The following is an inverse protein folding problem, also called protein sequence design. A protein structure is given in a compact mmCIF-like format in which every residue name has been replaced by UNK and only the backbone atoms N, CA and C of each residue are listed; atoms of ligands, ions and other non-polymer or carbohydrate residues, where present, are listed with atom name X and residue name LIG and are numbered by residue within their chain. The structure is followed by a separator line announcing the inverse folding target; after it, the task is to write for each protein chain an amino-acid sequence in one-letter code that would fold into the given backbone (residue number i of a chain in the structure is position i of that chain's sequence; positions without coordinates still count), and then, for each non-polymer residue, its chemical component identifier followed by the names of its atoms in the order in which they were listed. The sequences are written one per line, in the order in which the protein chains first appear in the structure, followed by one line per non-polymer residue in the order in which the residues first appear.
data_IF_339223570829
#
_entry.id   IF_339223570829
#
_cell.length_a   1.000
_cell.length_b   1.000
_cell.length_c   1.000
_cell.angle_alpha   90.00
_cell.angle_beta   90.00
_cell.angle_gamma   90.00
#
_symmetry.space_group_name_H-M   'P 1'
#
loop_
_entity.id
_entity.type
_entity.pdbx_description
1 polymer ?
#
# COMPACT_ATOMS: atom_id res chain seq x y z
N UNK A 1 -24.94 -50.00 11.70
CA UNK A 1 -24.62 -49.16 11.00
C UNK A 1 -25.19 -47.74 11.28
N UNK A 2 -24.61 -47.13 12.00
CA UNK A 2 -25.67 -45.59 12.94
C UNK A 2 -24.85 -44.97 12.30
N UNK A 3 -25.72 -43.47 12.30
CA UNK A 3 -24.97 -42.21 11.19
C UNK A 3 -24.23 -41.47 11.45
N UNK A 4 -23.37 -41.06 10.82
CA UNK A 4 -22.23 -40.31 11.14
C UNK A 4 -22.27 -39.03 9.88
N UNK A 5 -23.50 -38.65 10.02
CA UNK A 5 -23.58 -37.29 8.51
C UNK A 5 -24.41 -36.31 9.62
N UNK A 6 -24.30 -36.26 10.68
CA UNK A 6 -25.17 -35.39 11.58
C UNK A 6 -24.62 -34.32 12.58
N UNK A 7 -23.08 -34.15 12.22
CA UNK A 7 -22.58 -33.08 12.79
C UNK A 7 -21.81 -31.93 12.50
N UNK A 8 -22.00 -31.26 11.50
CA UNK A 8 -21.34 -30.42 10.19
C UNK A 8 -22.05 -29.37 9.55
N UNK A 9 -23.29 -29.23 10.31
CA UNK A 9 -24.28 -28.57 9.60
C UNK A 9 -24.77 -27.22 11.29
N UNK A 10 -24.05 -27.02 11.78
CA UNK A 10 -24.26 -26.45 13.31
C UNK A 10 -23.32 -25.09 13.51
N UNK A 11 -22.37 -24.60 12.06
CA UNK A 11 -22.27 -23.01 11.45
C UNK A 11 -22.51 -22.63 10.45
N UNK A 12 -23.83 -22.50 9.92
CA UNK A 12 -24.20 -21.98 8.68
C UNK A 12 -25.95 -21.40 8.85
N UNK A 13 -25.63 -21.47 10.25
CA UNK A 13 -26.97 -20.63 10.53
C UNK A 13 -26.69 -19.56 11.07
N UNK A 14 -26.65 -18.49 9.92
CA UNK A 14 -27.43 -16.80 10.34
C UNK A 14 -28.09 -16.36 8.80
N UNK A 15 -29.08 -17.01 9.14
CA UNK A 15 -30.16 -16.61 8.22
C UNK A 15 -29.92 -14.85 8.15
N UNK A 16 -29.10 -13.99 7.19
CA UNK A 16 -28.25 -13.10 6.50
C UNK A 16 -29.35 -12.45 5.76
N UNK A 17 -30.55 -11.63 6.40
CA UNK A 17 -31.41 -10.54 5.47
C UNK A 17 -30.11 -9.93 5.09
N UNK A 18 -30.48 -9.57 3.61
CA UNK A 18 -29.35 -9.12 2.76
C UNK A 18 -30.40 -8.04 1.76
N UNK A 19 -31.11 -6.92 2.56
CA UNK A 19 -31.59 -6.04 1.77
C UNK A 19 -30.73 -5.73 0.36
N UNK A 20 -30.94 -5.87 -0.72
CA UNK A 20 -30.87 -5.36 -2.17
C UNK A 20 -31.92 -5.21 -2.92
N UNK A 21 -31.27 -3.84 -3.48
CA UNK A 21 -32.38 -2.69 -4.15
C UNK A 21 -33.51 -2.53 -3.28
N UNK A 22 -34.64 -3.08 -3.49
CA UNK A 22 -36.09 -3.01 -2.73
C UNK A 22 -36.49 -4.38 -1.95
N UNK A 23 -35.23 -5.03 -2.32
CA UNK A 23 -36.09 -6.57 -1.85
C UNK A 23 -35.54 -7.19 -0.69
N UNK A 24 -35.81 -7.46 0.14
CA UNK A 24 -35.11 -8.16 1.63
C UNK A 24 -35.19 -9.74 1.59
N UNK A 25 -33.67 -10.35 0.71
CA UNK A 25 -33.43 -11.70 0.70
C UNK A 25 -32.99 -12.23 1.94
N UNK A 26 -33.52 -13.20 2.29
CA UNK A 26 -32.98 -14.13 3.43
C UNK A 26 -32.66 -15.51 2.70
N UNK A 27 -32.60 -15.48 1.58
CA UNK A 27 -32.24 -17.00 0.80
C UNK A 27 -30.69 -16.48 0.07
N UNK A 28 -29.69 -16.97 0.96
CA UNK A 28 -28.28 -17.08 0.22
C UNK A 28 -28.45 -17.03 -1.70
N UNK A 29 -28.82 -18.18 -1.91
CA UNK A 29 -28.88 -18.12 -3.40
C UNK A 29 -29.62 -17.35 -4.15
N UNK A 30 -30.73 -16.54 -3.77
CA UNK A 30 -31.63 -15.79 -4.35
C UNK A 30 -30.72 -14.69 -4.31
N UNK A 31 -30.05 -14.27 -3.33
CA UNK A 31 -29.38 -12.68 -3.12
C UNK A 31 -28.84 -13.04 -3.88
N UNK A 32 -27.59 -13.85 -4.25
CA UNK A 32 -26.60 -13.90 -5.34
C UNK A 32 -26.91 -14.00 -6.55
N UNK A 33 -28.22 -14.44 -6.98
CA UNK A 33 -28.77 -14.44 -8.03
C UNK A 33 -29.64 -12.97 -8.59
N UNK A 34 -29.77 -12.20 -7.70
CA UNK A 34 -30.20 -10.50 -7.77
C UNK A 34 -28.87 -9.77 -8.30
N UNK A 35 -27.64 -10.08 -7.24
CA UNK A 35 -26.52 -9.24 -7.51
C UNK A 35 -26.02 -9.59 -8.65
N UNK A 36 -25.95 -10.97 -9.41
CA UNK A 36 -25.34 -11.70 -10.94
C UNK A 36 -26.33 -10.68 -11.32
N UNK A 37 -27.81 -10.31 -11.64
CA UNK A 37 -28.84 -9.56 -11.94
C UNK A 37 -28.54 -7.86 -12.52
N UNK A 38 -28.27 -7.58 -11.43
CA UNK A 38 -27.76 -6.32 -11.38
C UNK A 38 -26.31 -5.71 -11.34
N UNK A 39 -25.68 -6.79 -12.02
CA UNK A 39 -23.76 -7.07 -12.47
C UNK A 39 -24.02 -7.29 -13.61
N UNK A 40 -25.87 -7.27 -14.59
CA UNK A 40 -25.12 -7.60 -16.22
C UNK A 40 -25.22 -6.32 -16.94
N UNK A 41 -25.78 -5.25 -16.05
CA UNK A 41 -26.02 -3.65 -17.20
C UNK A 41 -25.23 -2.76 -16.14
N UNK A 42 -24.86 -2.10 -16.75
CA UNK A 42 -23.89 -0.75 -16.16
C UNK A 42 -24.76 0.45 -15.37
N UNK A 43 -25.64 0.46 -16.20
CA UNK A 43 -26.89 1.24 -15.80
C UNK A 43 -27.63 0.64 -14.08
N UNK A 44 -27.81 -0.47 -14.08
CA UNK A 44 -28.29 -0.98 -12.98
C UNK A 44 -27.36 -1.10 -11.83
N UNK A 45 -25.89 -1.32 -12.17
CA UNK A 45 -24.68 -1.48 -11.46
C UNK A 45 -24.40 0.37 -10.13
N UNK A 46 -24.71 0.97 -11.55
CA UNK A 46 -24.88 2.57 -10.58
C UNK A 46 -25.77 2.66 -9.63
N UNK A 47 -27.29 2.60 -10.15
CA UNK A 47 -28.12 2.44 -9.37
C UNK A 47 -28.32 1.64 -8.08
N UNK A 48 -27.10 0.53 -8.07
CA UNK A 48 -27.36 -0.94 -7.28
C UNK A 48 -27.34 -0.30 -5.81
N UNK A 49 -28.54 -0.14 -5.05
CA UNK A 49 -28.31 0.01 -3.57
C UNK A 49 -28.39 -1.55 -2.85
N UNK A 50 -27.34 -1.74 -2.01
CA UNK A 50 -27.32 -2.93 -0.72
C UNK A 50 -26.70 -3.19 0.07
N UNK A 51 -26.99 -3.57 1.26
CA UNK A 51 -26.26 -3.65 2.61
C UNK A 51 -26.00 -5.20 2.62
N UNK A 52 -24.63 -5.38 3.21
CA UNK A 52 -24.19 -7.14 4.06
C UNK A 52 -23.76 -6.57 5.34
N UNK A 53 -24.00 -6.87 6.18
CA UNK A 53 -24.08 -6.91 7.95
C UNK A 53 -23.75 -5.69 7.89
N UNK A 54 -24.58 -4.17 7.99
CA UNK A 54 -24.41 -3.36 8.09
C UNK A 54 -23.47 -2.34 7.16
N UNK A 55 -22.58 -3.03 6.76
CA UNK A 55 -22.20 -2.80 5.28
C UNK A 55 -22.50 -2.07 4.15
N UNK A 56 -22.05 -0.89 3.40
CA UNK A 56 -23.16 -0.49 1.98
C UNK A 56 -22.39 -1.35 0.78
N UNK A 57 -22.96 -1.73 -0.16
CA UNK A 57 -22.49 -2.67 -1.07
C UNK A 57 -22.10 -1.58 -2.53
N UNK A 58 -21.62 -1.65 -3.29
CA UNK A 58 -21.36 -0.85 -4.49
C UNK A 58 -21.19 -2.02 -5.35
N UNK A 59 -21.29 -1.46 -6.88
CA UNK A 59 -21.52 -2.36 -8.14
C UNK A 59 -20.62 -1.47 -8.58
N UNK A 60 -19.51 -1.89 -9.20
CA UNK A 60 -18.13 -0.97 -10.16
C UNK A 60 -18.04 -1.56 -11.20
N UNK A 61 -17.46 -1.91 -12.61
CA UNK A 61 -17.03 -2.11 -13.49
C UNK A 61 -15.30 -2.16 -12.98
N UNK A 62 -14.74 -3.07 -12.96
CA UNK A 62 -13.52 -2.94 -12.93
C UNK A 62 -12.94 -2.40 -14.40
N UNK A 63 -12.15 -1.44 -14.02
CA UNK A 63 -10.81 -0.97 -15.51
C UNK A 63 -10.44 -1.92 -16.04
N UNK A 64 -9.51 -3.04 -15.37
CA UNK A 64 -8.67 -3.97 -16.14
C UNK A 64 -8.97 -4.78 -16.36
N UNK A 65 -10.10 -5.65 -16.06
CA UNK A 65 -10.92 -7.00 -16.78
C UNK A 65 -11.88 -6.66 -17.24
N UNK A 66 -12.60 -5.38 -17.02
CA UNK A 66 -13.82 -5.36 -17.79
C UNK A 66 -14.74 -6.12 -16.60
N UNK A 67 -14.60 -6.43 -15.82
CA UNK A 67 -15.94 -7.60 -15.31
C UNK A 67 -16.19 -6.43 -13.85
N UNK A 68 -17.82 -7.24 -13.96
CA UNK A 68 -18.05 -6.92 -12.94
C UNK A 68 -18.25 -6.75 -10.91
N UNK A 69 -17.33 -6.01 -10.21
CA UNK A 69 -16.83 -6.01 -9.26
C UNK A 69 -17.57 -5.13 -8.18
N UNK A 70 -18.03 -6.11 -6.92
CA UNK A 70 -18.84 -5.36 -5.87
C UNK A 70 -17.56 -5.43 -4.77
N UNK A 71 -18.19 -4.12 -4.64
CA UNK A 71 -17.25 -3.34 -3.46
C UNK A 71 -18.13 -3.74 -2.20
N UNK A 72 -17.46 -4.26 -1.38
CA UNK A 72 -18.10 -3.67 0.55
C UNK A 72 -17.60 -3.10 1.43
N UNK A 73 -18.03 -1.50 1.22
CA UNK A 73 -17.47 -0.37 2.22
C UNK A 73 -16.97 -0.51 3.68
N UNK A 74 -16.61 -1.03 4.20
CA UNK A 74 -16.32 -1.15 5.81
C UNK A 74 -15.26 0.18 5.80
N UNK A 75 -14.48 0.08 7.11
CA UNK A 75 -12.85 0.68 7.27
C UNK A 75 -12.08 0.26 6.28
N UNK A 76 -12.05 -1.06 6.21
CA UNK A 76 -11.01 -1.22 4.58
C UNK A 76 -11.93 -1.54 3.59
N UNK A 77 -12.31 -1.24 2.56
CA UNK A 77 -12.83 -1.66 1.34
C UNK A 77 -12.46 -2.44 1.26
N UNK A 78 -13.59 -3.96 0.34
CA UNK A 78 -13.29 -5.24 0.38
C UNK A 78 -13.72 -5.31 -1.44
N UNK A 79 -13.13 -6.04 -2.09
CA UNK A 79 -12.93 -6.42 -3.23
C UNK A 79 -13.66 -8.04 -3.79
N UNK A 80 -15.12 -8.23 -4.21
CA UNK A 80 -15.42 -9.39 -4.43
C UNK A 80 -15.81 -9.34 -5.96
N UNK A 81 -15.28 -10.16 -6.49
CA UNK A 81 -15.70 -10.57 -7.79
C UNK A 81 -16.68 -11.58 -7.86
N UNK A 82 -17.52 -11.41 -8.59
CA UNK A 82 -19.24 -11.81 -9.06
C UNK A 82 -18.67 -12.82 -9.68
N UNK A 83 -19.38 -14.25 -9.30
CA UNK A 83 -19.38 -15.64 -10.27
C UNK A 83 -20.64 -15.99 -11.09
N UNK A 84 -20.42 -16.87 -12.03
CA UNK A 84 -21.85 -17.22 -12.75
C UNK A 84 -22.48 -18.00 -11.59
N UNK A 85 -21.75 -18.69 -11.14
CA UNK A 85 -22.50 -19.26 -9.76
C UNK A 85 -22.99 -18.26 -8.59
N UNK A 86 -24.29 -18.28 -8.01
CA UNK A 86 -24.74 -17.56 -6.92
C UNK A 86 -24.16 -17.97 -5.91
N UNK A 87 -23.63 -19.26 -5.48
CA UNK A 87 -23.44 -20.06 -3.92
C UNK A 87 -22.25 -19.71 -3.90
N UNK A 88 -21.37 -19.34 -5.41
CA UNK A 88 -19.96 -18.79 -4.84
C UNK A 88 -19.70 -17.87 -4.56
N UNK A 89 -20.44 -16.64 -5.31
CA UNK A 89 -20.08 -15.46 -4.93
C UNK A 89 -20.85 -15.04 -3.56
N UNK A 90 -21.07 -16.07 -2.65
CA UNK A 90 -22.06 -15.81 -0.99
C UNK A 90 -20.90 -16.62 -0.45
N UNK A 91 -20.43 -17.77 -1.04
CA UNK A 91 -19.40 -18.57 0.11
C UNK A 91 -18.36 -17.32 0.24
N UNK A 92 -17.78 -16.35 -1.04
CA UNK A 92 -16.57 -15.30 -0.82
C UNK A 92 -17.27 -14.39 0.24
N UNK A 93 -18.44 -14.14 0.28
CA UNK A 93 -19.01 -13.10 1.21
C UNK A 93 -19.00 -13.58 2.81
N UNK A 94 -19.46 -14.68 3.15
CA UNK A 94 -18.85 -15.76 4.44
C UNK A 94 -17.67 -15.58 4.54
N UNK A 95 -16.45 -15.70 3.72
CA UNK A 95 -15.17 -15.97 4.09
C UNK A 95 -14.50 -14.86 3.60
N UNK A 96 -15.29 -13.37 3.78
CA UNK A 96 -14.50 -12.21 3.71
C UNK A 96 -13.96 -11.58 4.72
N UNK A 97 -14.79 -12.22 6.08
CA UNK A 97 -13.81 -11.87 7.20
C UNK A 97 -12.82 -12.78 7.73
N UNK A 98 -12.84 -13.48 7.29
CA UNK A 98 -11.73 -14.55 7.52
C UNK A 98 -10.53 -14.40 6.74
N UNK A 99 -10.78 -14.10 5.94
CA UNK A 99 -10.02 -13.03 4.52
C UNK A 99 -9.33 -11.59 5.27
N UNK A 100 -9.83 -11.21 6.21
CA UNK A 100 -9.52 -10.01 6.48
C UNK A 100 -8.31 -10.34 7.62
N UNK A 101 -8.71 -11.34 8.73
CA UNK A 101 -8.01 -11.67 9.91
C UNK A 101 -6.58 -12.31 9.18
N UNK A 102 -6.53 -12.83 8.34
CA UNK A 102 -5.51 -13.48 7.44
C UNK A 102 -4.50 -12.20 6.87
N UNK A 103 -5.07 -11.74 6.43
CA UNK A 103 -4.31 -10.30 6.05
C UNK A 103 -3.92 -9.51 6.90
N UNK A 104 -4.23 -9.67 8.26
CA UNK A 104 -4.21 -8.61 9.04
C UNK A 104 -2.84 -9.13 9.49
N UNK A 105 -3.02 -10.98 10.05
CA UNK A 105 -1.83 -11.21 10.53
C UNK A 105 -0.38 -11.69 9.89
N UNK A 106 -0.58 -11.22 8.47
CA UNK A 106 0.19 -11.53 7.11
C UNK A 106 1.13 -9.86 7.33
N UNK A 107 0.34 -9.38 7.44
CA UNK A 107 1.08 -7.59 7.56
C UNK A 107 1.80 -7.78 9.28
N UNK A 108 0.96 -8.37 9.94
CA UNK A 108 1.89 -8.24 11.04
C UNK A 108 3.29 -9.33 11.16
N UNK A 109 3.40 -10.08 10.24
CA UNK A 109 4.46 -11.12 10.12
C UNK A 109 5.35 -10.24 9.35
N UNK A 110 4.62 -9.65 8.61
CA UNK A 110 5.89 -8.57 7.59
C UNK A 110 6.55 -7.51 8.15
N UNK A 111 5.97 -7.13 9.31
CA UNK A 111 6.30 -5.65 9.97
C UNK A 111 7.23 -6.45 11.13
N UNK A 112 7.17 -7.39 11.48
CA UNK A 112 8.09 -8.41 12.64
C UNK A 112 9.39 -8.78 11.75
N UNK A 113 9.53 -9.14 10.24
CA UNK A 113 10.59 -9.37 9.72
C UNK A 113 11.58 -8.06 9.10
N UNK A 114 10.50 -6.82 8.97
CA UNK A 114 11.17 -5.69 8.40
C UNK A 114 11.54 -4.84 9.92
N UNK A 115 11.09 -4.85 10.99
CA UNK A 115 11.87 -4.29 11.85
C UNK A 115 13.26 -5.76 12.02
N UNK A 116 13.03 -6.74 12.27
CA UNK A 116 14.29 -7.20 12.35
C UNK A 116 15.31 -7.39 11.27
N UNK A 117 15.23 -7.19 9.91
CA UNK A 117 15.85 -6.47 8.92
C UNK A 117 16.34 -4.84 9.13
N UNK A 118 15.76 -4.29 9.83
CA UNK A 118 15.98 -2.56 10.02
C UNK A 118 17.22 -2.72 11.38
N UNK A 119 16.84 -3.61 12.55
CA UNK A 119 17.88 -4.13 13.70
C UNK A 119 18.92 -4.28 12.95
N UNK A 120 19.41 -5.58 11.83
CA UNK A 120 20.50 -6.08 11.80
C UNK A 120 21.23 -4.99 10.57
N UNK A 121 20.58 -4.03 10.13
CA UNK A 121 20.59 -2.74 8.86
C UNK A 121 21.28 -2.11 10.06
N UNK A 122 21.09 -1.51 11.02
CA UNK A 122 21.52 -1.09 11.89
C UNK A 122 23.18 -1.33 12.36
N UNK A 123 22.96 -2.54 12.93
CA UNK A 123 24.19 -3.16 13.49
C UNK A 123 24.99 -3.11 12.35
N UNK A 124 24.41 -3.67 11.03
CA UNK A 124 25.99 -3.88 9.79
C UNK A 124 25.86 -2.18 9.66
N UNK A 125 25.06 -1.49 9.20
CA UNK A 125 25.61 0.02 9.18
C UNK A 125 26.88 0.69 10.60
N UNK A 126 26.30 0.00 11.63
CA UNK A 126 27.73 0.29 12.58
C UNK A 126 29.08 -0.28 12.38
N UNK A 127 29.03 -1.31 11.77
CA UNK A 127 30.74 -1.63 11.48
C UNK A 127 31.37 -1.11 10.39
N UNK A 128 32.56 -0.89 10.90
CA UNK A 128 32.93 0.11 9.57
C UNK A 128 33.22 -0.36 8.70
N UNK A 129 33.22 -0.04 7.31
CA UNK A 129 33.92 0.09 5.85
C UNK A 129 35.15 -1.10 6.15
N UNK A 130 35.09 -2.34 5.78
CA UNK A 130 36.63 -3.29 5.99
C UNK A 130 37.40 -2.80 5.31
N UNK A 131 37.34 -1.59 3.85
CA UNK A 131 38.70 -0.66 3.62
C UNK A 131 38.74 0.19 3.66
N UNK A 132 38.00 1.07 4.85
CA UNK A 132 38.37 2.04 5.08
C UNK A 132 39.45 2.53 5.41
N UNK A 133 40.46 1.81 5.79
CA UNK A 133 41.83 1.72 5.74
C UNK A 133 42.39 2.47 5.26
N UNK A 134 42.39 1.32 3.72
CA UNK A 134 42.53 1.78 2.40
C UNK A 134 42.34 2.71 1.91
N UNK A 135 40.50 2.98 1.94
CA UNK A 135 40.43 3.92 1.16
C UNK A 135 40.97 5.46 2.00
N UNK A 136 41.24 5.59 3.23
CA UNK A 136 41.67 7.01 3.81
C UNK A 136 43.37 6.84 2.92
N UNK A 137 44.04 6.12 2.80
CA UNK A 137 45.18 6.02 2.74
C UNK A 137 45.41 6.82 1.23
N UNK A 138 44.77 5.84 0.25
CA UNK A 138 44.59 6.19 -1.44
C UNK A 138 43.17 7.87 -1.27
N UNK A 139 42.51 7.60 -0.99
CA UNK A 139 42.44 9.43 -0.58
C UNK A 139 42.89 10.61 -0.18
N UNK A 140 44.02 10.15 0.48
CA UNK A 140 44.90 11.71 1.27
C UNK A 140 45.92 11.22 0.14
N UNK A 141 46.73 10.20 -0.34
CA UNK A 141 47.75 10.15 -2.10
C UNK A 141 46.68 10.88 -2.84
N UNK A 142 45.47 10.84 -3.10
CA UNK A 142 45.01 11.51 -4.16
C UNK A 142 44.54 13.07 -4.41
N UNK A 143 44.24 13.31 -2.84
CA UNK A 143 44.37 14.64 -2.35
C UNK A 143 46.01 15.40 -2.74
N UNK A 144 46.59 14.80 -2.74
CA UNK A 144 48.20 14.94 -2.53
C UNK A 144 48.31 15.69 -3.76
N UNK A 145 48.07 14.33 -4.91
CA UNK A 145 48.37 14.54 -6.44
C UNK A 145 47.33 15.45 -6.75
N UNK A 146 46.17 16.04 -6.11
CA UNK A 146 45.52 16.85 -6.45
C UNK A 146 45.96 18.23 -6.40
N UNK A 147 46.47 18.67 -5.57
CA UNK A 147 47.57 19.56 -4.81
C UNK A 147 48.46 19.96 -5.97
N UNK A 148 49.37 18.75 -6.35
CA UNK A 148 50.56 19.06 -7.09
C UNK A 148 50.21 19.14 -8.39
N UNK A 149 48.77 18.59 -9.08
CA UNK A 149 48.21 19.01 -10.08
C UNK A 149 47.81 20.24 -10.03
N UNK A 150 46.94 21.01 -8.97
CA UNK A 150 46.72 22.36 -9.66
C UNK A 150 47.22 23.03 -8.98
N UNK A 151 49.04 22.83 -9.04
CA UNK A 151 50.10 23.53 -8.61
C UNK A 151 50.96 23.79 -10.08
N UNK A 152 50.84 22.56 -10.95
CA UNK A 152 51.52 22.24 -11.84
C UNK A 152 50.69 23.01 -13.25
N UNK A 153 49.15 22.62 -13.33
CA UNK A 153 48.50 23.15 -14.67
C UNK A 153 48.31 25.00 -14.51
N UNK A 154 48.93 25.89 -15.23
CA UNK A 154 48.95 27.04 -15.28
C UNK A 154 47.39 27.93 -15.30
N UNK A 155 45.99 27.22 -16.03
CA UNK A 155 44.55 27.47 -16.15
C UNK A 155 43.71 27.46 -14.77
N UNK A 156 44.27 27.33 -13.75
CA UNK A 156 43.39 27.49 -12.60
C UNK A 156 43.98 28.69 -11.59
N UNK A 157 44.77 29.09 -12.38
CA UNK A 157 45.34 30.39 -11.51
C UNK A 157 44.52 31.55 -11.30
N UNK A 158 43.60 31.68 -12.63
CA UNK A 158 42.64 32.81 -12.68
C UNK A 158 41.46 33.20 -11.93
N UNK A 159 40.61 31.37 -11.51
CA UNK A 159 39.59 31.77 -11.11
C UNK A 159 39.68 31.30 -9.35
N UNK A 160 41.30 31.45 -8.72
CA UNK A 160 41.20 32.10 -7.37
C UNK A 160 41.18 33.81 -7.23
N UNK A 161 41.53 34.43 -8.41
CA UNK A 161 42.39 35.55 -8.56
C UNK A 161 40.36 36.12 -8.62
N UNK A 162 39.43 35.98 -9.56
CA UNK A 162 38.20 36.38 -9.34
C UNK A 162 37.01 36.58 -8.15
N UNK A 163 37.95 35.76 -6.69
CA UNK A 163 36.70 35.73 -5.86
C UNK A 163 37.40 36.19 -4.49
N UNK A 164 38.46 37.57 -5.19
CA UNK A 164 38.54 38.86 -3.56
C UNK A 164 37.36 38.98 -3.38
N UNK A 165 37.13 39.56 -2.09
CA UNK A 165 35.89 39.43 -1.68
C UNK A 165 35.45 40.85 -1.65
N UNK A 166 34.25 40.95 -1.82
CA UNK A 166 33.40 42.15 -2.06
C UNK A 166 33.10 42.65 -0.62
N UNK A 167 33.85 43.96 -0.59
CA UNK A 167 33.76 44.45 1.09
C UNK A 167 32.60 44.58 1.25
N UNK A 168 32.17 44.31 2.65
CA UNK A 168 31.09 44.94 3.14
C UNK A 168 30.98 46.45 2.88
N UNK A 169 29.65 46.62 2.58
CA UNK A 169 29.40 47.88 2.38
C UNK A 169 28.82 48.61 3.18
N UNK A 170 29.65 49.87 3.90
CA UNK A 170 29.94 50.70 5.37
C UNK A 170 28.76 51.35 4.51
N UNK A 171 28.15 50.92 6.03
CA UNK A 171 26.91 52.22 5.95
C UNK A 171 27.33 53.52 6.61
N UNK A 172 27.17 54.37 5.65
CA UNK A 172 27.29 55.99 5.98
C UNK A 172 26.58 56.37 7.25
N UNK A 173 26.71 57.02 8.47
CA UNK A 173 26.05 57.71 8.90
C UNK A 173 25.44 58.71 8.28
N UNK A 174 24.07 58.68 8.61
CA UNK A 174 22.78 59.93 8.03
C UNK A 174 23.46 60.55 9.53
N UNK A 175 23.90 62.16 8.89
CA UNK A 175 23.59 63.26 9.63
C UNK A 175 22.37 63.74 9.91
N UNK A 176 21.70 63.71 10.94
CA UNK A 176 20.57 64.40 11.39
C UNK A 176 20.32 65.29 11.28
N UNK A 177 19.93 66.40 10.38
CA UNK A 177 19.02 67.37 10.64
C UNK A 177 17.68 68.02 9.84
#
# INVERSE_FOLDING_TARGET
MLGADGEMDVLYDIAQTMPINETLCTDPVKAGELLGEAAKNYSTMKDFAGEYKGMRLSLLLDRETMQPLLTVHGKTPHRIVLSDRPSITMKRFAMMGQAAIDRIKEVQKERDKLAANIADAKEKARLPFPYAKEEAKKKARLIEINHAMAESMPERREEKVAREPAGTPVRQPVLAR
#
